data_IF_213404374476
#
_entry.id   IF_213404374476
#
_cell.length_a   1.000
_cell.length_b   1.000
_cell.length_c   1.000
_cell.angle_alpha   90.00
_cell.angle_beta   90.00
_cell.angle_gamma   90.00
#
_symmetry.space_group_name_H-M   'P 1'
#
loop_
_entity.id
_entity.type
_entity.pdbx_description
1 polymer ?
#
# COMPACT_ATOMS: atom_id res chain seq x y z
N UNK A 1 21.53 57.57 21.26
CA UNK A 1 22.52 56.97 20.43
C UNK A 1 21.94 55.23 20.79
N UNK A 2 22.18 54.62 19.52
CA UNK A 2 21.21 53.27 19.99
C UNK A 2 22.53 52.40 19.85
N UNK A 3 23.30 52.09 21.32
CA UNK A 3 24.36 51.03 20.90
C UNK A 3 23.77 49.55 20.37
N UNK A 4 24.01 49.12 19.28
CA UNK A 4 23.69 47.94 18.96
C UNK A 4 25.12 46.79 19.67
N UNK A 5 24.50 45.84 20.38
CA UNK A 5 24.87 44.71 20.92
C UNK A 5 25.32 43.79 20.27
N UNK A 6 25.94 43.48 19.21
CA UNK A 6 25.94 42.11 19.05
C UNK A 6 26.48 41.06 19.64
N UNK A 7 25.36 40.52 19.92
CA UNK A 7 25.79 39.19 20.56
C UNK A 7 26.26 38.29 19.50
N UNK A 8 27.63 37.92 19.23
CA UNK A 8 27.91 36.56 18.39
C UNK A 8 27.66 35.17 19.20
N UNK A 9 26.26 34.42 19.20
CA UNK A 9 26.59 33.38 19.56
C UNK A 9 27.36 32.28 18.56
N UNK A 10 28.37 31.78 18.70
CA UNK A 10 28.97 30.97 17.76
C UNK A 10 28.25 29.64 18.82
N UNK A 11 27.74 28.86 18.18
CA UNK A 11 26.68 27.83 18.08
C UNK A 11 27.49 26.69 17.33
N UNK A 12 28.41 26.24 17.61
CA UNK A 12 29.23 24.84 17.12
C UNK A 12 27.37 23.62 16.71
N UNK A 13 26.83 23.63 15.61
CA UNK A 13 25.88 22.79 15.13
C UNK A 13 27.00 21.70 14.91
N UNK A 14 27.15 20.59 15.64
CA UNK A 14 27.54 19.45 14.73
C UNK A 14 26.73 18.77 14.71
N UNK A 15 26.39 18.51 12.78
CA UNK A 15 25.96 17.97 11.37
C UNK A 15 26.39 16.54 11.85
N UNK A 16 25.60 15.42 12.58
CA UNK A 16 25.58 13.89 12.89
C UNK A 16 24.40 13.88 11.77
N UNK A 17 24.96 14.06 10.40
CA UNK A 17 23.74 13.00 9.46
C UNK A 17 23.99 11.56 9.74
N UNK A 18 23.18 11.03 10.63
CA UNK A 18 22.82 9.83 10.64
C UNK A 18 21.72 9.26 9.77
N UNK A 19 22.23 9.06 8.18
CA UNK A 19 21.69 8.98 7.57
C UNK A 19 21.03 7.54 7.78
N UNK A 20 19.82 7.22 8.62
CA UNK A 20 19.58 6.24 8.94
C UNK A 20 18.23 5.83 7.74
N UNK A 21 19.15 4.80 6.54
CA UNK A 21 18.61 3.95 6.04
C UNK A 21 17.61 3.06 6.66
N UNK A 22 16.28 3.82 7.48
CA UNK A 22 15.67 2.46 7.55
C UNK A 22 15.05 2.26 6.46
N UNK A 23 15.56 0.84 6.00
CA UNK A 23 15.09 -0.14 5.14
C UNK A 23 13.57 -0.53 5.43
N UNK A 24 12.51 -0.11 4.39
CA UNK A 24 11.24 -0.17 4.63
C UNK A 24 11.53 -1.73 4.61
N UNK A 25 11.40 -2.41 5.66
CA UNK A 25 10.85 -3.74 5.76
C UNK A 25 9.72 -4.23 5.90
N UNK A 26 9.16 -4.44 4.47
CA UNK A 26 8.03 -4.75 3.92
C UNK A 26 7.67 -6.00 5.06
N UNK A 27 6.85 -5.92 6.04
CA UNK A 27 6.89 -6.85 6.97
C UNK A 27 5.55 -7.58 6.62
N UNK A 28 5.55 -9.02 6.34
CA UNK A 28 5.11 -10.13 6.07
C UNK A 28 3.54 -9.11 6.16
N UNK A 29 2.77 -9.69 4.84
CA UNK A 29 1.43 -9.27 4.46
C UNK A 29 0.34 -10.06 5.88
N UNK A 30 0.35 -8.90 6.81
CA UNK A 30 -0.97 -9.09 7.50
C UNK A 30 -2.22 -8.33 6.70
N UNK A 31 -3.22 -9.29 6.52
CA UNK A 31 -5.04 -8.66 5.88
C UNK A 31 -4.64 -7.66 6.73
N UNK A 32 -4.58 -6.67 6.46
CA UNK A 32 -5.02 -5.30 7.31
C UNK A 32 -6.51 -4.70 6.74
N UNK A 33 -7.44 -5.55 7.94
CA UNK A 33 -8.23 -5.46 7.84
C UNK A 33 -9.12 -3.61 8.19
N UNK A 34 -9.56 -3.13 7.49
CA UNK A 34 -10.11 -1.76 7.57
C UNK A 34 -10.83 -0.97 9.03
N UNK A 35 -10.25 -1.19 9.95
CA UNK A 35 -10.93 -0.77 11.34
C UNK A 35 -11.41 0.68 11.35
N UNK A 36 -10.99 1.43 10.49
CA UNK A 36 -11.81 3.20 10.49
C UNK A 36 -12.09 3.30 9.24
N UNK A 37 -13.12 4.22 9.11
CA UNK A 37 -13.30 5.67 8.00
C UNK A 37 -14.48 5.99 8.50
N UNK A 38 -14.62 6.87 7.28
CA UNK A 38 -15.46 8.01 7.62
C UNK A 38 -16.75 7.83 7.30
N UNK A 39 -17.21 7.02 5.87
CA UNK A 39 -18.49 6.73 5.85
C UNK A 39 -18.93 5.28 6.54
N UNK A 40 -20.16 5.58 7.33
CA UNK A 40 -20.71 3.92 7.53
C UNK A 40 -21.59 3.57 6.32
N UNK A 41 -20.98 2.03 6.23
CA UNK A 41 -22.27 1.24 5.85
C UNK A 41 -22.69 0.14 6.82
N UNK A 42 -24.44 0.43 6.51
CA UNK A 42 -25.54 -0.04 7.62
C UNK A 42 -26.21 -0.86 7.00
N UNK A 43 -26.98 -0.74 6.23
CA UNK A 43 -28.29 -1.30 5.06
C UNK A 43 -28.10 -0.91 3.78
N UNK A 44 -27.16 -0.05 3.29
CA UNK A 44 -26.92 0.23 2.00
C UNK A 44 -26.87 -0.89 0.84
N UNK A 45 -26.84 0.05 -0.22
CA UNK A 45 -26.68 -1.55 -1.31
C UNK A 45 -25.57 -1.18 -2.14
N UNK A 46 -25.01 -2.01 -3.12
CA UNK A 46 -24.22 -1.26 -3.27
C UNK A 46 -24.20 -0.41 -4.69
N UNK A 47 -26.08 -0.38 -4.87
CA UNK A 47 -26.04 0.41 -5.93
C UNK A 47 -26.33 2.49 -5.49
N UNK A 48 -26.25 2.36 -4.05
CA UNK A 48 -26.29 3.45 -3.75
C UNK A 48 -24.51 4.00 -2.90
N UNK A 49 -23.52 3.27 -3.34
CA UNK A 49 -22.15 3.58 -2.90
C UNK A 49 -21.21 5.08 -3.49
N UNK A 50 -21.95 4.72 -5.46
CA UNK A 50 -21.32 6.19 -5.79
C UNK A 50 -22.09 7.49 -5.15
N UNK A 51 -23.05 7.48 -4.96
CA UNK A 51 -23.57 8.38 -4.01
C UNK A 51 -23.55 8.93 -2.78
N UNK A 52 -22.92 8.10 -2.20
CA UNK A 52 -22.35 8.29 -0.83
C UNK A 52 -20.78 8.30 -0.83
N UNK A 53 -20.30 8.20 -1.87
CA UNK A 53 -18.74 8.97 -1.80
C UNK A 53 -18.43 9.68 -1.59
N UNK A 54 -17.61 10.68 -1.24
CA UNK A 54 -17.14 11.88 -1.63
C UNK A 54 -16.16 12.30 -2.28
N UNK A 55 -15.01 11.58 -2.68
CA UNK A 55 -13.88 11.30 -3.86
C UNK A 55 -14.71 10.35 -5.15
N UNK A 56 -14.54 11.17 -6.25
CA UNK A 56 -14.39 10.08 -7.59
C UNK A 56 -13.39 8.66 -7.05
N UNK A 57 -13.69 7.77 -8.57
CA UNK A 57 -12.29 6.88 -8.84
C UNK A 57 -11.54 7.69 -8.97
N UNK A 58 -11.32 8.78 -9.76
CA UNK A 58 -9.88 9.38 -10.06
C UNK A 58 -9.30 9.76 -9.27
N UNK A 59 -9.69 10.36 -8.34
CA UNK A 59 -9.37 10.97 -7.02
C UNK A 59 -8.93 9.98 -6.31
N UNK A 60 -9.49 9.07 -5.98
CA UNK A 60 -8.79 7.65 -5.11
C UNK A 60 -7.69 7.11 -5.78
N UNK A 61 -7.60 7.25 -7.01
CA UNK A 61 -6.51 6.47 -8.03
C UNK A 61 -5.57 7.65 -7.56
N UNK A 62 -5.61 8.65 -7.31
CA UNK A 62 -4.93 9.93 -7.73
C UNK A 62 -3.84 9.52 -5.84
N UNK A 63 -4.63 9.62 -5.28
CA UNK A 63 -4.17 9.51 -3.51
C UNK A 63 -3.59 8.10 -3.71
N UNK A 64 -3.77 6.94 -4.44
CA UNK A 64 -3.25 5.23 -4.18
C UNK A 64 -2.14 5.62 -5.28
N UNK A 65 -1.97 6.33 -6.19
CA UNK A 65 -0.89 6.25 -6.90
C UNK A 65 0.14 7.18 -6.78
N UNK A 66 -0.03 8.17 -5.61
CA UNK A 66 0.81 9.20 -5.09
C UNK A 66 1.82 8.15 -4.19
N UNK A 67 0.95 7.47 -3.44
CA UNK A 67 1.95 6.18 -2.55
C UNK A 67 2.44 4.94 -3.05
N UNK A 68 1.80 4.42 -4.27
CA UNK A 68 2.54 3.55 -4.90
C UNK A 68 2.54 3.86 -6.37
N UNK A 69 3.77 4.34 -6.98
CA UNK A 69 4.27 4.56 -8.18
C UNK A 69 3.77 3.06 -8.92
N UNK A 70 3.12 3.44 -10.37
CA UNK A 70 2.75 1.78 -11.18
C UNK A 70 1.30 2.42 -11.87
N UNK A 71 1.08 1.36 -12.08
CA UNK A 71 -0.38 1.07 -12.88
C UNK A 71 -1.28 0.22 -12.53
N UNK A 72 -2.33 1.39 -12.34
CA UNK A 72 -3.56 0.76 -11.88
C UNK A 72 -4.24 -0.23 -12.82
N UNK A 73 -4.02 -1.53 -12.57
CA UNK A 73 -5.06 -2.67 -12.77
C UNK A 73 -6.58 -2.94 -12.36
N UNK A 74 -6.68 -2.46 -11.51
CA UNK A 74 -8.23 -2.68 -10.60
C UNK A 74 -8.95 -1.66 -9.49
N UNK A 75 -9.76 -0.99 -9.49
CA UNK A 75 -10.53 0.29 -8.80
C UNK A 75 -11.76 -0.61 -8.69
N UNK A 76 -11.89 -0.37 -7.20
CA UNK A 76 -13.15 -1.10 -6.83
C UNK A 76 -13.73 0.06 -5.81
N UNK A 77 -15.17 0.23 -5.72
CA UNK A 77 -15.87 0.90 -4.40
C UNK A 77 -16.54 0.20 -3.75
N UNK A 78 -16.10 -0.51 -2.53
CA UNK A 78 -16.66 -1.79 -1.84
C UNK A 78 -17.23 -1.16 -0.04
N UNK A 79 -17.88 -2.09 0.83
CA UNK A 79 -17.79 -1.70 1.87
C UNK A 79 -16.51 -2.56 2.43
N UNK A 80 -16.20 -2.28 3.24
CA UNK A 80 -14.93 -2.44 4.03
C UNK A 80 -14.82 -2.66 5.67
N UNK A 81 -15.43 -3.88 6.16
CA UNK A 81 -15.59 -3.86 7.57
C UNK A 81 -16.21 -2.97 8.21
N UNK A 82 -17.44 -2.44 7.34
CA UNK A 82 -18.69 -1.42 7.37
C UNK A 82 -18.61 -0.27 6.99
N UNK A 83 -17.09 -0.17 6.27
CA UNK A 83 -16.80 1.68 6.27
C UNK A 83 -17.03 1.49 4.53
N UNK A 84 -17.31 2.51 4.30
CA UNK A 84 -17.30 2.62 2.57
C UNK A 84 -15.26 3.04 2.06
N UNK A 85 -15.07 1.90 0.95
CA UNK A 85 -13.71 2.63 0.87
C UNK A 85 -13.58 2.18 -1.01
N UNK A 86 -12.30 2.89 -1.57
CA UNK A 86 -12.05 2.48 -2.78
C UNK A 86 -10.51 1.55 -2.67
N UNK A 87 -10.76 0.38 -3.14
CA UNK A 87 -9.74 -0.72 -3.11
C UNK A 87 -9.00 -0.44 -4.49
N UNK A 88 -7.83 -0.23 -4.81
CA UNK A 88 -6.99 0.51 -5.93
C UNK A 88 -6.19 -0.47 -6.00
N UNK A 89 -5.61 -1.50 -7.03
CA UNK A 89 -4.77 -2.48 -7.30
C UNK A 89 -3.73 -1.63 -8.15
N UNK A 90 -2.61 -1.51 -8.29
CA UNK A 90 -1.40 -1.21 -8.76
C UNK A 90 -0.44 -1.94 -8.64
N UNK A 91 0.04 -2.26 -10.11
CA UNK A 91 1.64 -2.80 -10.09
C UNK A 91 2.78 -1.85 -10.51
N UNK A 92 3.49 -2.23 -9.02
CA UNK A 92 4.62 -1.29 -8.69
C UNK A 92 5.70 -1.52 -10.08
N UNK A 93 6.94 -0.73 -10.38
CA UNK A 93 7.94 -0.61 -10.89
C UNK A 93 8.90 -2.14 -11.14
N UNK A 94 8.42 -2.93 -10.00
CA UNK A 94 9.28 -3.93 -9.64
C UNK A 94 8.27 -5.35 -10.11
N UNK A 95 7.02 -4.77 -10.56
CA UNK A 95 6.29 -5.99 -10.78
C UNK A 95 5.59 -6.53 -9.54
N UNK A 96 5.83 -5.91 -8.36
CA UNK A 96 4.65 -6.24 -7.37
C UNK A 96 3.33 -5.93 -7.46
N UNK A 97 2.38 -6.48 -6.76
CA UNK A 97 0.82 -5.69 -6.79
C UNK A 97 0.43 -5.44 -5.35
N UNK A 98 0.06 -4.26 -5.40
CA UNK A 98 -0.30 -3.74 -4.30
C UNK A 98 -1.99 -3.02 -4.01
N UNK A 99 -2.33 -3.36 -3.38
CA UNK A 99 -3.71 -3.06 -2.97
C UNK A 99 -3.78 -1.69 -2.07
N UNK A 100 -4.41 -0.81 -2.50
CA UNK A 100 -4.37 0.25 -1.66
C UNK A 100 -5.53 0.68 -1.40
N UNK A 101 -6.41 0.47 -0.19
CA UNK A 101 -7.28 0.90 0.41
C UNK A 101 -7.37 2.19 0.96
N UNK A 102 -8.61 3.09 0.32
CA UNK A 102 -8.57 4.73 0.38
C UNK A 102 -10.29 4.68 0.95
N UNK A 103 -10.41 5.41 1.90
CA UNK A 103 -11.37 6.30 2.54
C UNK A 103 -12.10 7.01 1.37
N UNK A 104 -13.08 6.85 1.21
CA UNK A 104 -14.13 6.77 0.18
C UNK A 104 -14.65 8.33 0.84
N UNK A 105 -14.34 8.80 2.00
CA UNK A 105 -15.03 10.05 2.21
C UNK A 105 -13.85 11.42 2.44
N UNK A 106 -12.83 10.78 3.19
CA UNK A 106 -11.82 11.55 3.13
C UNK A 106 -10.52 11.57 2.28
N UNK A 107 -10.46 10.66 1.74
CA UNK A 107 -9.21 10.32 0.65
C UNK A 107 -7.93 9.30 1.61
N UNK A 108 -7.76 9.47 2.98
CA UNK A 108 -6.76 8.77 3.50
C UNK A 108 -6.70 7.43 3.53
N UNK A 109 -5.34 7.20 2.98
CA UNK A 109 -5.22 5.76 3.10
C UNK A 109 -5.47 5.32 4.66
N UNK A 110 -5.73 3.98 4.39
CA UNK A 110 -6.55 3.21 5.57
C UNK A 110 -5.36 1.84 5.75
N UNK A 111 -5.32 1.43 4.43
CA UNK A 111 -4.47 -0.37 4.38
C UNK A 111 -3.69 -0.11 2.91
N UNK A 112 -2.73 -0.67 2.92
CA UNK A 112 -1.78 -1.06 2.24
C UNK A 112 -1.22 -2.57 2.51
N UNK A 113 -1.58 -3.53 1.07
CA UNK A 113 -1.83 -4.88 1.10
C UNK A 113 -0.34 -5.19 0.10
N UNK A 114 0.68 -5.83 0.56
CA UNK A 114 1.49 -6.15 -1.20
C UNK A 114 1.03 -7.46 -1.28
N UNK A 115 0.69 -7.91 -2.02
CA UNK A 115 0.14 -9.25 -3.08
C UNK A 115 1.20 -9.55 -3.52
N UNK A 116 2.02 -10.55 -3.15
CA UNK A 116 2.55 -11.24 -3.28
C UNK A 116 1.69 -12.25 -4.42
N UNK A 117 1.99 -12.06 -5.63
CA UNK A 117 2.21 -12.90 -6.81
C UNK A 117 2.70 -13.98 -6.74
N UNK A 118 1.49 -14.76 -6.13
CA UNK A 118 2.06 -16.38 -6.25
C UNK A 118 3.45 -17.10 -7.16
N UNK A 119 4.02 -16.83 -6.87
CA UNK A 119 4.94 -17.71 -7.73
C UNK A 119 4.93 -19.31 -7.72
N UNK A 120 3.59 -19.72 -8.28
CA UNK A 120 3.26 -20.91 -8.34
C UNK A 120 3.98 -21.13 -9.81
N UNK A 121 4.60 -22.01 -9.96
CA UNK A 121 5.21 -22.33 -11.03
C UNK A 121 6.60 -22.54 -11.34
N UNK A 122 7.63 -23.06 -10.56
CA UNK A 122 8.46 -23.80 -11.32
C UNK A 122 9.32 -25.08 -10.22
N UNK A 123 8.60 -25.40 -9.37
CA UNK A 123 8.59 -26.81 -8.95
C UNK A 123 8.69 -27.86 -10.08
N UNK A 124 9.49 -27.60 -11.19
CA UNK A 124 10.14 -29.15 -12.18
C UNK A 124 10.16 -30.27 -11.24
N UNK A 125 9.67 -30.99 -11.83
CA UNK A 125 9.73 -31.96 -10.67
C UNK A 125 11.39 -32.98 -11.48
N UNK A 126 12.32 -32.99 -10.22
CA UNK A 126 13.06 -34.10 -10.45
C UNK A 126 12.39 -35.25 -10.91
N UNK A 127 12.55 -35.49 -12.31
CA UNK A 127 11.90 -37.06 -12.68
C UNK A 127 13.05 -37.74 -11.95
N UNK A 128 12.72 -38.43 -11.04
CA UNK A 128 13.62 -39.69 -10.35
C UNK A 128 13.35 -41.02 -11.80
N UNK A 129 15.08 -40.86 -12.70
CA UNK A 129 15.32 -41.57 -13.50
C UNK A 129 15.55 -42.60 -12.69
N UNK A 130 14.24 -43.70 -11.85
CA UNK A 130 14.64 -44.83 -11.00
C UNK A 130 14.95 -46.01 -12.23
N UNK A 131 16.64 -46.39 -11.77
CA UNK A 131 17.51 -47.53 -12.68
C UNK A 131 16.76 -48.71 -12.44
N UNK A 132 16.64 -49.25 -14.26
CA UNK A 132 15.60 -50.53 -13.86
C UNK A 132 17.20 -51.49 -13.83
N UNK A 133 17.45 -52.39 -12.73
CA UNK A 133 17.99 -53.20 -12.82
C UNK A 133 17.71 -54.69 -13.92
N UNK A 134 18.34 -54.48 -15.01
CA UNK A 134 18.46 -55.69 -15.59
C UNK A 134 19.13 -56.94 -14.52
N UNK A 135 18.02 -58.22 -14.63
CA UNK A 135 18.92 -59.43 -14.22
C UNK A 135 18.23 -60.53 -15.15
N UNK A 136 19.29 -60.92 -16.11
CA UNK A 136 19.17 -62.36 -16.46
C UNK A 136 18.35 -63.77 -16.63
#
# INVERSE_FOLDING_TARGET
>A
MMKKRWITMIGSAVLGASLVMTGVGFAKSQDNEVHSGTIKITHQSEADFPALAKLTFDQAIQKASAKVPGQVLRTDLGDESGFLVYEIELVGVDKSIVDVKVDAGSGKILAMNLDKADREGNEQGEKDDGDGEDRD
#
